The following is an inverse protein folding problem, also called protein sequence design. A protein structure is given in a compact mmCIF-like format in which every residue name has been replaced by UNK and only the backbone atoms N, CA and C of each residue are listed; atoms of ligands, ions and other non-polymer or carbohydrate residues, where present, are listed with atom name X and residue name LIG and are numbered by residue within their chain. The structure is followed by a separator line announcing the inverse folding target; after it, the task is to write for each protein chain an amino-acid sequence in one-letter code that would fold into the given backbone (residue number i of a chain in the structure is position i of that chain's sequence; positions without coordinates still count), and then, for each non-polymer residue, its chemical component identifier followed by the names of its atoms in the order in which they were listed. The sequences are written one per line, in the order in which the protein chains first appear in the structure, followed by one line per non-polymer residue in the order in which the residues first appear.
data_IF_109511225188
#
_entry.id   IF_109511225188
#
_cell.length_a   1.000
_cell.length_b   1.000
_cell.length_c   1.000
_cell.angle_alpha   90.00
_cell.angle_beta   90.00
_cell.angle_gamma   90.00
#
_symmetry.space_group_name_H-M   'P 1'
#
loop_
_entity.id
_entity.type
_entity.pdbx_description
1 polymer ?
#
# COMPACT_ATOMS: atom_id res chain seq x y z
N UNK A 1 -9.95 3.47 31.40
CA UNK A 1 -8.63 4.70 30.74
C UNK A 1 -7.63 4.46 30.58
N UNK A 2 -7.09 3.39 31.54
CA UNK A 2 -6.20 2.93 31.16
C UNK A 2 -5.62 1.66 30.45
N UNK A 3 -6.34 1.12 29.99
CA UNK A 3 -6.22 0.28 28.90
C UNK A 3 -6.31 0.63 27.42
N UNK A 4 -7.60 1.49 27.18
CA UNK A 4 -7.04 1.89 25.48
C UNK A 4 -6.16 2.45 25.35
N UNK A 5 -5.64 3.07 26.34
CA UNK A 5 -4.13 4.11 26.04
C UNK A 5 -3.21 2.81 26.02
N UNK A 6 -2.96 1.88 26.49
CA UNK A 6 -1.68 0.86 26.51
C UNK A 6 -2.05 -0.04 24.97
N UNK A 7 -3.48 -0.16 24.65
CA UNK A 7 -3.84 -0.69 22.92
C UNK A 7 -3.21 0.41 22.11
N UNK A 8 -3.29 1.82 22.36
CA UNK A 8 -2.94 2.40 21.25
C UNK A 8 -1.68 2.79 21.33
N UNK A 9 -0.64 2.32 22.65
CA UNK A 9 0.88 2.64 21.98
C UNK A 9 1.49 1.64 21.48
N UNK A 10 0.66 0.18 21.78
CA UNK A 10 1.29 -0.86 21.23
C UNK A 10 1.11 -0.72 20.20
N UNK A 11 -0.16 -0.14 19.22
CA UNK A 11 -0.83 -0.29 17.77
C UNK A 11 0.26 0.96 16.90
N UNK A 12 0.22 1.78 17.75
CA UNK A 12 1.50 3.19 17.28
C UNK A 12 2.98 2.47 16.73
N UNK A 13 3.29 1.44 17.47
CA UNK A 13 5.06 1.13 17.54
C UNK A 13 4.59 -0.43 16.55
N UNK A 14 3.58 -0.81 16.12
CA UNK A 14 3.67 -1.82 15.18
C UNK A 14 3.43 -0.98 14.12
N UNK A 15 2.47 0.00 13.68
CA UNK A 15 2.22 0.84 12.62
C UNK A 15 3.79 1.44 12.33
N UNK A 16 4.70 1.73 13.35
CA UNK A 16 5.92 2.41 13.30
C UNK A 16 6.73 1.31 12.58
N UNK A 17 6.86 0.22 12.99
CA UNK A 17 7.85 -0.95 12.61
C UNK A 17 6.93 -1.56 11.57
N UNK A 18 5.95 -1.67 11.07
CA UNK A 18 5.39 -1.99 9.77
C UNK A 18 5.67 -0.86 8.42
N UNK A 19 5.99 0.32 8.83
CA UNK A 19 6.39 1.72 8.08
C UNK A 19 7.88 1.18 8.04
N UNK A 20 8.61 1.39 8.74
CA UNK A 20 10.08 0.76 8.86
C UNK A 20 10.47 -0.57 7.69
N UNK A 21 9.19 -1.25 7.49
CA UNK A 21 9.84 -2.59 6.72
C UNK A 21 9.05 -2.05 5.01
N UNK A 22 8.24 -1.19 5.60
CA UNK A 22 7.60 -0.87 4.25
C UNK A 22 8.97 -0.14 3.14
N UNK A 23 9.58 1.00 3.73
CA UNK A 23 10.52 1.92 3.62
C UNK A 23 11.82 1.05 2.78
N UNK A 24 12.12 -0.02 3.89
CA UNK A 24 13.12 -1.28 2.92
C UNK A 24 12.57 -1.65 1.85
N UNK A 25 11.41 -2.27 1.82
CA UNK A 25 10.39 -2.51 0.50
C UNK A 25 10.86 -1.32 -0.53
N UNK A 26 10.20 -0.42 -0.34
CA UNK A 26 10.72 0.72 -1.27
C UNK A 26 12.17 0.91 -2.18
N UNK A 27 13.23 0.80 -0.89
CA UNK A 27 14.33 0.88 -1.71
C UNK A 27 14.85 -0.15 -2.16
N UNK A 28 14.46 -1.40 -1.75
CA UNK A 28 14.44 -2.65 -2.29
C UNK A 28 13.93 -2.76 -4.04
N UNK A 29 12.47 -2.10 -4.21
CA UNK A 29 11.86 -2.38 -5.55
C UNK A 29 12.51 -1.44 -6.54
N UNK A 30 12.80 -0.23 -5.67
CA UNK A 30 13.88 0.42 -6.52
C UNK A 30 15.20 -0.21 -7.33
N UNK A 31 15.66 -0.42 -6.19
CA UNK A 31 17.03 -1.22 -6.55
C UNK A 31 16.63 -2.19 -7.82
N UNK A 32 15.58 -2.96 -7.35
CA UNK A 32 15.64 -4.35 -8.50
C UNK A 32 15.13 -3.44 -9.56
N UNK A 33 14.38 -3.13 -10.40
CA UNK A 33 13.62 -2.16 -11.24
C UNK A 33 14.72 -0.89 -11.76
N UNK A 34 15.76 -0.77 -10.93
CA UNK A 34 16.80 -0.03 -11.73
C UNK A 34 18.38 -0.18 -12.05
N UNK A 35 18.51 -1.15 -11.47
CA UNK A 35 20.12 -1.50 -10.78
C UNK A 35 20.08 -3.03 -11.40
N UNK A 36 19.33 -3.60 -11.46
CA UNK A 36 19.11 -5.29 -11.46
C UNK A 36 18.80 -5.59 -13.19
N UNK A 37 19.49 -6.32 -13.60
CA UNK A 37 18.27 -6.46 -15.24
C UNK A 37 16.64 -7.21 -14.83
N UNK A 38 15.69 -6.19 -15.37
CA UNK A 38 14.28 -5.96 -14.68
C UNK A 38 13.58 -7.27 -15.62
N UNK A 39 14.35 -7.54 -16.76
CA UNK A 39 13.31 -9.14 -17.67
C UNK A 39 14.09 -10.03 -16.95
N UNK A 40 14.86 -10.56 -16.25
CA UNK A 40 15.04 -11.33 -16.02
C UNK A 40 14.67 -12.35 -15.25
N UNK A 41 14.21 -13.82 -15.20
CA UNK A 41 12.73 -14.30 -14.56
C UNK A 41 13.05 -14.52 -12.92
N UNK A 42 14.72 -14.38 -12.76
CA UNK A 42 14.53 -14.13 -11.02
C UNK A 42 14.23 -12.57 -10.64
N UNK A 43 14.67 -11.93 -10.75
CA UNK A 43 14.40 -10.43 -10.70
C UNK A 43 13.25 -10.20 -10.84
N UNK A 44 12.73 -10.68 -11.90
CA UNK A 44 10.51 -10.32 -11.63
C UNK A 44 10.11 -10.99 -10.82
N UNK A 45 10.90 -12.77 -10.49
CA UNK A 45 10.25 -13.34 -9.09
C UNK A 45 10.88 -12.61 -7.62
N UNK A 46 11.75 -11.77 -7.80
CA UNK A 46 11.86 -10.95 -6.39
C UNK A 46 10.95 -10.13 -6.20
N UNK A 47 10.73 -9.05 -7.62
CA UNK A 47 9.75 -8.12 -7.15
C UNK A 47 8.51 -8.70 -7.11
N UNK A 48 8.23 -9.75 -7.49
CA UNK A 48 6.31 -10.35 -7.12
C UNK A 48 6.65 -10.51 -5.62
N UNK A 49 7.69 -11.30 -5.23
CA UNK A 49 7.87 -11.72 -3.59
C UNK A 49 7.45 -10.44 -2.81
N UNK A 50 8.83 -9.34 -3.35
CA UNK A 50 8.83 -8.19 -2.33
C UNK A 50 7.57 -7.29 -2.80
N UNK A 51 6.64 -7.33 -3.55
CA UNK A 51 5.53 -6.48 -3.93
C UNK A 51 4.38 -7.18 -3.36
N UNK A 52 4.36 -8.84 -3.10
CA UNK A 52 3.51 -9.48 -1.93
C UNK A 52 3.88 -8.85 -0.15
N UNK A 53 4.60 -8.78 -0.42
CA UNK A 53 5.25 -7.97 1.29
C UNK A 53 4.39 -6.69 1.45
N UNK A 54 4.67 -6.21 0.24
CA UNK A 54 4.65 -4.64 0.44
C UNK A 54 2.75 -4.76 0.88
N UNK A 55 2.15 -5.50 0.13
CA UNK A 55 0.55 -5.54 0.23
C UNK A 55 0.21 -6.10 1.74
N UNK A 56 0.64 -7.50 2.03
CA UNK A 56 1.21 -7.59 3.21
C UNK A 56 0.90 -6.56 4.57
N UNK A 57 2.10 -5.35 4.35
CA UNK A 57 2.27 -4.71 5.34
C UNK A 57 1.13 -3.55 5.47
N UNK A 58 1.11 -3.03 4.30
CA UNK A 58 -0.29 -2.07 4.19
C UNK A 58 -1.36 -2.15 4.30
N UNK A 59 -2.35 -3.68 4.24
CA UNK A 59 -3.29 -3.89 5.07
C UNK A 59 -2.92 -4.19 6.55
N UNK A 60 -2.08 -4.60 6.80
CA UNK A 60 -1.48 -4.41 8.55
C UNK A 60 -1.43 -2.72 9.11
N UNK A 61 -1.30 -2.30 8.51
CA UNK A 61 -1.94 -0.75 8.81
C UNK A 61 -3.08 -0.24 8.52
N UNK A 62 -3.62 -0.58 7.48
CA UNK A 62 -5.26 -0.55 7.29
C UNK A 62 -5.71 -0.83 8.07
N UNK A 63 -5.36 -2.07 9.05
CA UNK A 63 -6.18 -2.55 9.67
C UNK A 63 -6.11 -1.95 10.99
N UNK A 64 -4.91 -2.10 11.26
CA UNK A 64 -4.59 -1.37 12.95
C UNK A 64 -5.28 -0.15 12.53
N UNK A 65 -5.04 0.91 11.77
CA UNK A 65 -5.62 2.25 11.70
C UNK A 65 -7.15 2.43 12.15
N UNK A 66 -8.09 1.33 11.12
CA UNK A 66 -9.24 1.03 11.17
C UNK A 66 -9.95 0.71 13.02
N UNK A 67 -8.90 0.49 13.43
CA UNK A 67 -9.54 0.19 14.95
C UNK A 67 -9.22 1.53 15.69
N UNK A 68 -8.11 2.59 15.21
CA UNK A 68 -7.79 4.24 16.30
C UNK A 68 -8.43 5.57 14.95
N UNK A 69 -9.45 5.05 14.59
CA UNK A 69 -9.66 5.93 13.54
C UNK A 69 -10.08 7.39 13.75
N UNK A 70 -9.81 7.67 14.94
CA UNK A 70 -10.45 8.54 16.21
C UNK A 70 -9.13 9.49 16.43
N UNK A 71 -7.95 8.79 16.38
CA UNK A 71 -6.61 9.63 16.93
C UNK A 71 -5.45 9.75 16.03
N UNK A 72 -5.39 10.97 15.80
CA UNK A 72 -4.84 11.71 15.01
C UNK A 72 -3.32 11.26 15.18
N UNK A 73 -2.58 10.60 16.02
CA UNK A 73 -1.29 10.03 15.72
C UNK A 73 -0.97 8.82 14.29
N UNK A 74 -2.56 8.38 14.12
CA UNK A 74 -2.65 7.31 13.62
C UNK A 74 -2.84 7.58 11.95
N UNK A 75 -2.79 8.87 11.69
CA UNK A 75 -3.68 9.40 10.10
C UNK A 75 -2.64 9.57 9.25
N UNK A 76 -1.09 9.46 9.67
CA UNK A 76 -0.10 9.65 8.51
C UNK A 76 0.02 7.67 7.48
N UNK A 77 -0.84 6.83 8.23
CA UNK A 77 -0.48 4.96 7.74
C UNK A 77 -1.88 4.98 7.02
N UNK A 78 -1.62 4.20 6.21
CA UNK A 78 -0.50 4.20 4.85
C UNK A 78 -0.28 5.47 4.42
N UNK A 79 0.93 5.73 4.16
CA UNK A 79 1.29 6.53 3.27
C UNK A 79 1.15 6.24 1.97
N UNK A 80 0.53 7.32 1.53
CA UNK A 80 -0.30 7.02 0.37
C UNK A 80 0.70 7.02 -0.50
N UNK A 81 1.28 8.68 -0.77
CA UNK A 81 2.57 8.79 -1.85
C UNK A 81 3.54 7.45 -1.90
N UNK A 82 4.03 6.80 -1.07
CA UNK A 82 5.33 6.36 -0.73
C UNK A 82 4.46 4.88 -1.57
N UNK A 83 3.25 4.36 -0.97
CA UNK A 83 2.45 3.22 -1.63
C UNK A 83 2.84 3.50 -3.41
N UNK A 84 2.08 4.25 -3.70
CA UNK A 84 1.70 4.77 -4.79
C UNK A 84 3.03 4.27 -6.08
N UNK A 85 4.64 4.82 -5.21
CA UNK A 85 5.74 4.77 -5.69
C UNK A 85 6.22 3.31 -5.80
N UNK A 86 5.63 2.91 -4.74
CA UNK A 86 6.12 1.18 -4.63
C UNK A 86 5.36 0.86 -5.64
N UNK A 87 3.93 0.81 -6.06
CA UNK A 87 3.11 -0.06 -7.29
C UNK A 87 3.86 0.14 -7.99
N UNK A 88 4.87 1.50 -8.49
CA UNK A 88 5.38 1.84 -9.32
C UNK A 88 5.25 2.81 -10.27
N UNK A 89 4.17 3.31 -9.85
CA UNK A 89 3.63 4.64 -10.77
C UNK A 89 4.72 6.17 -10.63
N UNK A 90 4.46 6.57 -11.94
CA UNK A 90 5.34 7.47 -12.17
C UNK A 90 5.14 8.77 -11.26
N UNK A 91 6.44 9.59 -11.08
CA UNK A 91 6.50 10.13 -9.87
C UNK A 91 5.54 11.61 -10.93
N UNK A 92 5.81 11.56 -11.30
CA UNK A 92 5.11 12.70 -12.18
C UNK A 92 3.54 12.59 -12.07
N UNK A 93 2.93 11.50 -12.45
CA UNK A 93 1.38 11.13 -12.13
C UNK A 93 1.32 11.44 -10.67
N UNK A 94 2.30 10.55 -9.34
CA UNK A 94 1.77 10.79 -7.95
C UNK A 94 2.02 12.24 -8.04
N UNK A 95 2.50 13.45 -8.37
CA UNK A 95 2.94 14.67 -7.75
C UNK A 95 1.66 15.42 -8.08
N UNK A 96 0.86 14.92 -9.61
CA UNK A 96 -0.41 15.39 -9.93
C UNK A 96 -1.55 15.01 -9.11
N UNK A 97 -1.59 14.14 -8.93
CA UNK A 97 -2.66 13.26 -8.22
C UNK A 97 -2.36 14.38 -6.23
N UNK A 98 -1.29 14.43 -5.65
CA UNK A 98 -1.26 14.79 -4.56
C UNK A 98 -1.40 16.31 -4.59
N UNK A 99 -1.52 17.27 -5.53
CA UNK A 99 -1.58 18.47 -6.00
C UNK A 99 -3.15 18.81 -5.71
N UNK A 100 -3.93 17.79 -6.62
CA UNK A 100 -5.27 17.68 -6.83
C UNK A 100 -6.09 17.76 -5.52
N UNK A 101 -5.71 16.87 -5.18
CA UNK A 101 -6.28 16.22 -3.88
C UNK A 101 -5.39 16.09 -2.74
N UNK A 102 -5.19 17.08 -1.85
CA UNK A 102 -4.06 17.01 -0.60
C UNK A 102 -4.82 16.32 0.23
N UNK A 103 -5.69 15.50 0.16
CA UNK A 103 -6.83 14.76 1.55
C UNK A 103 -6.45 13.07 0.82
N UNK A 104 -6.03 12.90 -0.68
CA UNK A 104 -6.06 11.35 -1.26
C UNK A 104 -5.08 10.58 -0.68
N UNK A 105 -6.21 9.43 0.15
CA UNK A 105 -5.93 8.44 0.45
C UNK A 105 -5.70 7.09 -0.14
N UNK A 106 -4.84 6.53 0.43
CA UNK A 106 -5.42 4.75 -0.32
C UNK A 106 -6.83 4.58 0.46
N UNK A 107 -7.39 5.08 1.40
CA UNK A 107 -8.75 4.81 1.66
C UNK A 107 -10.15 5.11 0.70
N UNK A 108 -9.37 6.49 0.32
CA UNK A 108 -10.10 6.90 -0.89
C UNK A 108 -9.85 6.15 -2.03
N UNK A 109 -8.65 5.78 -2.43
CA UNK A 109 -8.68 5.12 -3.84
C UNK A 109 -9.07 3.38 -3.76
N UNK A 110 -9.56 3.12 -2.43
CA UNK A 110 -9.95 1.72 -2.47
C UNK A 110 -11.42 1.89 -2.65
N UNK A 111 -12.39 3.04 -2.06
CA UNK A 111 -13.70 3.50 -2.65
C UNK A 111 -13.76 3.46 -4.05
N UNK A 112 -13.15 3.83 -4.66
CA UNK A 112 -13.05 3.79 -6.19
C UNK A 112 -12.81 2.62 -6.96
N UNK A 113 -14.38 2.84 -8.13
CA UNK A 113 -14.11 1.75 -9.11
C UNK A 113 -13.28 1.63 -10.15
N UNK A 114 -12.84 0.94 -10.79
CA UNK A 114 -11.45 0.84 -11.78
C UNK A 114 -12.16 1.45 -12.90
N UNK A 115 -13.07 1.86 -13.27
CA UNK A 115 -13.74 2.88 -14.32
C UNK A 115 -13.04 4.05 -13.96
N UNK A 116 -13.33 4.47 -12.29
CA UNK A 116 -12.98 5.83 -11.88
C UNK A 116 -12.03 6.10 -11.73
N UNK A 117 -10.95 5.17 -11.61
CA UNK A 117 -9.36 4.72 -11.52
C UNK A 117 -9.02 5.17 -12.58
N UNK A 118 -8.92 4.53 -13.89
CA UNK A 118 -8.64 5.11 -15.19
C UNK A 118 -8.90 5.61 -15.65
N UNK A 119 -10.23 6.55 -15.28
CA UNK A 119 -10.73 8.55 -15.14
C UNK A 119 -10.07 9.21 -14.97
N UNK A 120 -9.54 8.97 -13.62
CA UNK A 120 -8.76 9.77 -12.65
C UNK A 120 -7.25 9.55 -13.68
N UNK A 121 -6.58 8.36 -13.70
CA UNK A 121 -5.08 8.31 -14.17
C UNK A 121 -5.42 9.01 -15.58
N UNK A 122 -6.03 8.91 -16.33
CA UNK A 122 -6.14 9.01 -17.95
C UNK A 122 -6.04 10.97 -17.98
N UNK A 123 -6.89 11.68 -16.64
CA UNK A 123 -7.01 13.02 -16.25
C UNK A 123 -5.24 13.64 -16.55
N UNK A 124 -4.40 12.70 -15.67
CA UNK A 124 -3.19 13.46 -15.49
C UNK A 124 -2.32 12.64 -16.44
N UNK A 125 -2.27 12.33 -17.93
CA UNK A 125 -1.76 11.38 -18.52
C UNK A 125 -0.82 10.54 -18.51
N UNK A 126 -1.06 9.74 -17.43
CA UNK A 126 -1.10 8.42 -16.90
C UNK A 126 -1.04 7.13 -18.51
N UNK A 127 -0.39 6.27 -18.27
CA UNK A 127 -0.57 5.34 -19.39
C UNK A 127 -1.42 4.35 -18.97
N UNK A 128 -2.48 3.80 -19.64
CA UNK A 128 -3.23 2.62 -19.70
C UNK A 128 -2.70 1.22 -18.75
N UNK A 129 -1.23 1.15 -18.62
CA UNK A 129 -0.17 0.32 -18.55
C UNK A 129 -0.32 0.77 -16.55
N UNK A 130 -0.23 2.00 -16.38
CA UNK A 130 -0.01 2.71 -14.74
C UNK A 130 -1.43 2.21 -14.14
N UNK A 131 -2.66 2.36 -15.51
CA UNK A 131 -3.57 2.36 -14.90
C UNK A 131 -4.15 1.16 -14.60
N UNK A 132 -3.82 -0.05 -15.73
CA UNK A 132 -3.38 -1.42 -15.01
C UNK A 132 -3.01 -2.02 -13.46
N UNK A 133 -1.90 -1.53 -13.53
CA UNK A 133 -1.06 -1.55 -12.48
C UNK A 133 -1.52 -1.43 -11.06
N UNK A 134 -2.12 -0.05 -11.19
CA UNK A 134 -2.50 0.43 -10.17
C UNK A 134 -4.02 -0.34 -9.59
N UNK A 135 -5.27 -0.76 -10.63
CA UNK A 135 -6.28 -1.30 -10.04
C UNK A 135 -5.71 -2.89 -9.38
N UNK A 136 -4.77 -3.33 -10.25
CA UNK A 136 -4.47 -4.77 -9.78
C UNK A 136 -3.65 -4.89 -8.12
N UNK A 137 -3.24 -3.54 -8.23
CA UNK A 137 -2.58 -3.07 -6.66
C UNK A 137 -3.77 -3.03 -5.89
N UNK A 138 -4.74 -2.07 -5.86
CA UNK A 138 -6.04 -1.86 -4.92
C UNK A 138 -6.48 -3.37 -4.99
N UNK A 139 -6.78 -4.25 -5.88
CA UNK A 139 -7.63 -4.84 -6.06
C UNK A 139 -7.32 -6.09 -5.15
N UNK A 140 -5.41 -6.29 -4.91
CA UNK A 140 -4.54 -7.57 -4.73
C UNK A 140 -5.04 -6.73 -2.75
N UNK A 141 -5.01 -5.33 -2.53
CA UNK A 141 -5.04 -4.67 -1.30
C UNK A 141 -6.22 -5.22 -0.39
N UNK A 142 -7.33 -4.61 -1.32
CA UNK A 142 -8.70 -5.09 -0.71
C UNK A 142 -8.49 -6.90 -0.38
N UNK A 143 -8.24 -7.69 -1.34
CA UNK A 143 -8.46 -9.08 -1.06
C UNK A 143 -7.44 -9.39 0.10
N UNK A 144 -6.08 -8.91 0.27
CA UNK A 144 -5.26 -8.92 1.27
C UNK A 144 -5.99 -7.90 2.95
N UNK A 145 -6.50 -7.19 2.46
CA UNK A 145 -7.30 -6.51 3.72
C UNK A 145 -8.04 -7.75 4.22
N UNK A 146 -9.30 -7.78 3.65
CA UNK A 146 -10.18 -8.68 3.64
C UNK A 146 -9.86 -10.16 4.38
N UNK A 147 -8.74 -10.76 3.65
CA UNK A 147 -8.28 -11.91 3.91
C UNK A 147 -7.16 -11.70 5.66
N UNK A 148 -6.65 -10.45 5.82
CA UNK A 148 -6.17 -10.49 6.95
C UNK A 148 -7.24 -10.32 8.53
N UNK A 149 -8.39 -9.62 8.12
CA UNK A 149 -9.64 -9.65 8.65
C UNK A 149 -10.05 -10.75 9.09
N UNK A 150 -10.44 -11.55 8.26
CA UNK A 150 -10.97 -12.98 8.11
C UNK A 150 -10.11 -13.66 8.93
N UNK A 151 -8.95 -13.73 8.74
CA UNK A 151 -7.27 -14.75 8.84
C UNK A 151 -7.23 -14.46 10.40
N UNK A 152 -7.51 -13.21 11.05
CA UNK A 152 -7.79 -13.61 12.66
C UNK A 152 -8.84 -14.27 12.96
N UNK A 153 -9.09 -15.45 12.43
CA UNK A 153 -9.48 -16.99 12.87
C UNK A 153 -8.70 -17.64 11.63
N UNK A 154 -7.53 -18.31 12.09
CA UNK A 154 -6.33 -19.19 11.35
C UNK A 154 -6.96 -19.13 10.20
N UNK A 155 -5.23 -19.38 9.10
CA UNK A 155 -4.89 -20.52 8.69
C UNK A 155 -3.41 -20.02 7.73
N UNK A 156 -2.41 -20.67 9.06
CA UNK A 156 -1.14 -20.93 7.88
C UNK A 156 -1.24 -21.56 6.87
N UNK A 157 -0.73 -21.00 5.59
CA UNK A 157 -0.69 -21.83 4.31
C UNK A 157 0.81 -22.56 4.56
N UNK A 158 0.20 -23.97 4.66
CA UNK A 158 1.27 -25.31 3.94
C UNK A 158 1.61 -24.79 2.81
N UNK A 159 3.16 -25.10 2.89
CA UNK A 159 3.69 -25.39 1.34
C UNK A 159 4.89 -26.60 2.05
#
# INVERSE_FOLDING_TARGET
MQESDSELEKALVELKTLQSMIDNIEQHLKGLRTQCAPNDEFTQKEIRVTEGKLVLYVSKQIIIKNKFTTEDNVHDFPNTQQWLACVGLPQTTIKALMQEDENLTIYSLLELSESDINTLLHKYKATSEDARRLNLALCNLKIATERELQGGKQHFWRQ
#
